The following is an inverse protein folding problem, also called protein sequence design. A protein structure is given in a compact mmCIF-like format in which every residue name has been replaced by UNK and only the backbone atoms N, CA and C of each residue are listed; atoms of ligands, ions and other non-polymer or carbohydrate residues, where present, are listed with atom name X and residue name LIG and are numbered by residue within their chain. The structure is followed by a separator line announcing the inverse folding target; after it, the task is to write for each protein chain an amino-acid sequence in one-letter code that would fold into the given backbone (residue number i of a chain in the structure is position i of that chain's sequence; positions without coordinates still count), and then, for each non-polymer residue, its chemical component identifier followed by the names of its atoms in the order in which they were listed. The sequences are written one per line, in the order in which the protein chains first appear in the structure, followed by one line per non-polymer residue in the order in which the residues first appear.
data_IF_671801134799
#
_entry.id   IF_671801134799
#
_cell.length_a   1.000
_cell.length_b   1.000
_cell.length_c   1.000
_cell.angle_alpha   90.00
_cell.angle_beta   90.00
_cell.angle_gamma   90.00
#
_symmetry.space_group_name_H-M   'P 1'
#
loop_
_entity.id
_entity.type
_entity.pdbx_description
1 polymer ?
#
# COMPACT_ATOMS: atom_id res chain seq x y z
N UNK A 1 24.68 4.69 -29.91
CA UNK A 1 23.41 5.62 -29.92
C UNK A 1 22.48 4.69 -29.10
N UNK A 2 21.69 5.75 -27.92
CA UNK A 2 20.73 4.88 -27.56
C UNK A 2 19.44 4.63 -27.76
N UNK A 3 19.22 3.47 -27.36
CA UNK A 3 18.21 2.51 -27.47
C UNK A 3 17.03 3.39 -26.52
N UNK A 4 15.94 3.60 -27.44
CA UNK A 4 14.48 4.26 -27.03
C UNK A 4 13.74 3.59 -25.94
N UNK A 5 13.54 3.60 -24.63
CA UNK A 5 13.50 2.33 -24.35
C UNK A 5 11.26 3.13 -23.37
N UNK A 6 10.32 2.75 -25.04
CA UNK A 6 9.05 3.02 -24.84
C UNK A 6 8.80 2.35 -23.75
N UNK A 7 8.00 2.42 -23.05
CA UNK A 7 7.23 2.11 -21.47
C UNK A 7 6.19 2.41 -21.68
N UNK A 8 5.42 1.18 -22.78
CA UNK A 8 3.90 1.62 -23.38
C UNK A 8 3.49 0.13 -22.30
N UNK A 9 2.83 0.50 -21.10
CA UNK A 9 2.14 -0.20 -20.33
C UNK A 9 1.28 0.68 -19.66
N UNK A 10 0.29 1.80 -20.23
CA UNK A 10 -0.49 2.66 -19.08
C UNK A 10 -1.95 2.07 -19.53
N UNK A 11 -2.81 0.89 -20.19
CA UNK A 11 -3.54 1.18 -20.39
C UNK A 11 -4.68 0.14 -19.58
N UNK A 12 -3.73 -0.88 -18.98
CA UNK A 12 -4.94 -2.06 -17.84
C UNK A 12 -4.53 -1.43 -16.68
N UNK A 13 -4.06 -0.87 -16.01
CA UNK A 13 -3.81 -0.70 -14.38
C UNK A 13 -4.96 0.95 -13.89
N UNK A 14 -5.19 1.62 -14.63
CA UNK A 14 -6.30 2.56 -14.25
C UNK A 14 -7.70 1.93 -14.08
N UNK A 15 -7.95 1.41 -15.45
CA UNK A 15 -8.97 0.42 -15.18
C UNK A 15 -9.71 0.00 -14.36
N UNK A 16 -8.89 -1.09 -13.72
CA UNK A 16 -8.93 -1.45 -12.49
C UNK A 16 -8.67 -1.38 -11.29
N UNK A 17 -7.59 -0.26 -11.32
CA UNK A 17 -7.30 0.31 -10.34
C UNK A 17 -9.36 1.28 -9.65
N UNK A 18 -9.78 1.30 -10.64
CA UNK A 18 -11.03 2.67 -10.36
C UNK A 18 -12.09 1.55 -10.07
N UNK A 19 -12.45 0.11 -10.23
CA UNK A 19 -13.06 -0.75 -9.89
C UNK A 19 -12.92 -1.15 -8.97
N UNK A 20 -11.93 -1.60 -8.80
CA UNK A 20 -11.09 -2.12 -7.26
C UNK A 20 -11.24 -1.05 -6.09
N UNK A 21 -11.36 0.48 -6.66
CA UNK A 21 -11.69 0.84 -5.29
C UNK A 21 -12.69 1.30 -5.14
N UNK A 22 -13.93 1.46 -6.58
CA UNK A 22 -15.45 1.29 -6.02
C UNK A 22 -15.67 0.62 -5.06
N UNK A 23 -15.22 -1.18 -5.52
CA UNK A 23 -15.97 -2.01 -4.60
C UNK A 23 -15.36 -2.02 -3.17
N UNK A 24 -14.01 -1.42 -2.93
CA UNK A 24 -13.59 -1.13 -1.63
C UNK A 24 -13.99 -0.25 -0.58
N UNK A 25 -14.82 0.88 -1.56
CA UNK A 25 -15.34 1.94 -0.64
C UNK A 25 -16.90 1.51 -0.58
N UNK A 26 -17.69 0.64 -1.69
CA UNK A 26 -18.89 0.10 -1.45
C UNK A 26 -19.23 -0.70 -0.82
N UNK A 27 -18.75 -1.94 -0.58
CA UNK A 27 -18.38 -3.55 0.07
C UNK A 27 -17.63 -3.60 1.59
N UNK A 28 -16.50 -2.33 1.71
CA UNK A 28 -15.50 -2.27 3.15
C UNK A 28 -14.42 -3.63 3.13
N UNK A 29 -14.59 -4.40 2.46
CA UNK A 29 -13.98 -5.62 2.62
C UNK A 29 -13.06 -5.94 1.75
N UNK A 30 -11.12 -5.38 2.25
CA UNK A 30 -9.98 -5.25 1.43
C UNK A 30 -10.40 -6.13 1.17
N UNK A 31 -9.67 -6.56 -0.11
CA UNK A 31 -9.31 -8.23 -1.06
C UNK A 31 -8.06 -8.38 0.05
N UNK A 32 -8.01 -9.81 0.89
CA UNK A 32 -6.86 -10.01 1.79
C UNK A 32 -5.84 -10.58 0.91
N UNK A 33 -5.70 -10.87 -0.06
CA UNK A 33 -4.45 -11.24 -0.93
C UNK A 33 -5.25 -10.70 -2.37
N UNK A 34 -4.49 -9.61 -2.95
CA UNK A 34 -3.86 -9.91 -4.71
C UNK A 34 -2.66 -10.56 -4.99
N UNK A 35 -3.62 -11.25 -6.08
CA UNK A 35 -2.56 -11.86 -6.67
C UNK A 35 -2.05 -11.22 -8.20
N UNK A 36 -0.78 -10.81 -8.18
CA UNK A 36 -0.42 -10.05 -9.57
C UNK A 36 0.50 -11.14 -10.37
N UNK A 37 -0.54 -11.76 -11.56
CA UNK A 37 0.89 -11.93 -12.71
C UNK A 37 1.43 -11.21 -13.45
N UNK A 38 2.42 -11.21 -13.60
CA UNK A 38 3.21 -10.38 -14.46
C UNK A 38 4.29 -11.45 -15.49
N UNK A 39 3.93 -11.34 -16.24
CA UNK A 39 4.73 -11.98 -17.48
C UNK A 39 5.24 -10.75 -18.55
N UNK A 40 7.03 -11.30 -18.71
CA UNK A 40 7.93 -9.88 -19.56
C UNK A 40 7.76 -11.18 -20.69
N UNK A 41 7.16 -10.64 -21.95
CA UNK A 41 7.10 -10.36 -23.13
C UNK A 41 8.72 -10.09 -24.16
N UNK A 42 9.47 -10.66 -24.72
CA UNK A 42 10.61 -10.02 -25.07
C UNK A 42 10.63 -9.04 -26.37
N UNK A 43 10.81 -8.10 -26.97
CA UNK A 43 10.80 -7.32 -27.90
C UNK A 43 10.97 -7.81 -29.47
N UNK A 44 11.13 -8.93 -29.40
CA UNK A 44 11.70 -9.97 -31.06
C UNK A 44 10.08 -10.92 -30.71
N UNK A 45 9.38 -10.69 -30.17
CA UNK A 45 8.03 -11.82 -29.89
C UNK A 45 6.74 -10.75 -30.89
N UNK A 46 7.05 -9.10 -30.82
CA UNK A 46 6.37 -8.09 -30.69
C UNK A 46 6.34 -8.06 -32.71
N UNK A 47 5.03 -8.73 -33.67
CA UNK A 47 5.21 -8.29 -34.66
C UNK A 47 5.06 -6.77 -34.89
N UNK A 48 6.09 -6.76 -36.21
CA UNK A 48 6.06 -5.45 -36.38
C UNK A 48 5.09 -4.92 -37.49
N UNK A 49 4.16 -5.21 -37.93
CA UNK A 49 2.69 -4.99 -39.01
C UNK A 49 1.55 -4.86 -37.62
N UNK A 50 0.92 -3.78 -38.17
CA UNK A 50 -0.44 -3.58 -37.39
C UNK A 50 -1.64 -4.34 -37.31
N UNK A 51 -2.24 -4.59 -38.66
CA UNK A 51 -2.79 -5.90 -38.46
C UNK A 51 -2.48 -7.03 -37.98
N UNK A 52 -1.55 -7.34 -37.91
CA UNK A 52 -0.65 -8.84 -37.08
C UNK A 52 -0.32 -8.45 -35.74
N UNK A 53 0.14 -7.09 -35.41
CA UNK A 53 -0.07 -7.02 -34.19
C UNK A 53 -1.59 -7.02 -33.84
N UNK A 54 -2.32 -6.53 -33.99
CA UNK A 54 -3.84 -6.78 -33.72
C UNK A 54 -4.36 -8.20 -33.66
N UNK A 55 -4.09 -9.25 -33.94
CA UNK A 55 -4.01 -10.00 -33.61
C UNK A 55 -3.63 -11.47 -32.82
N UNK A 56 -2.02 -10.72 -32.72
CA UNK A 56 -1.02 -11.24 -31.72
C UNK A 56 -2.01 -10.62 -30.08
N UNK A 57 -1.95 -9.48 -30.06
CA UNK A 57 -2.37 -9.41 -29.25
C UNK A 57 -3.79 -9.70 -28.46
N UNK A 58 -4.97 -10.23 -29.40
CA UNK A 58 -5.97 -10.55 -29.27
C UNK A 58 -5.94 -12.33 -29.04
N UNK A 59 -4.63 -12.67 -29.13
CA UNK A 59 -4.41 -14.21 -28.88
C UNK A 59 -3.97 -14.52 -27.31
N UNK A 60 -2.85 -13.10 -26.94
CA UNK A 60 -2.55 -13.04 -25.70
C UNK A 60 -3.37 -12.81 -25.04
N UNK A 61 -4.73 -11.91 -25.30
CA UNK A 61 -5.71 -11.29 -24.36
C UNK A 61 -6.46 -12.95 -24.00
N UNK A 62 -7.06 -13.69 -25.16
CA UNK A 62 -7.41 -15.12 -25.10
C UNK A 62 -6.78 -15.49 -23.39
N UNK A 63 -5.70 -15.79 -24.11
CA UNK A 63 -4.77 -16.82 -23.42
C UNK A 63 -4.74 -16.16 -21.46
N UNK A 64 -4.95 -15.24 -21.95
CA UNK A 64 -5.26 -14.46 -20.28
C UNK A 64 -6.35 -14.66 -19.64
N UNK A 65 -7.28 -14.32 -20.20
CA UNK A 65 -8.99 -15.09 -19.61
C UNK A 65 -8.99 -15.92 -19.65
N UNK A 66 -8.45 -17.06 -20.18
CA UNK A 66 -8.43 -18.72 -20.46
C UNK A 66 -7.49 -18.82 -18.52
N UNK A 67 -6.54 -18.27 -18.56
CA UNK A 67 -5.88 -18.61 -17.29
C UNK A 67 -6.53 -18.42 -16.28
N UNK A 68 -7.59 -16.77 -16.37
CA UNK A 68 -8.22 -16.33 -15.04
C UNK A 68 -9.37 -17.18 -14.76
N UNK A 69 -10.09 -17.48 -15.44
CA UNK A 69 -11.03 -18.07 -15.92
C UNK A 69 -10.84 -19.98 -14.99
N UNK A 70 -9.20 -20.30 -15.50
CA UNK A 70 -8.74 -21.25 -14.40
C UNK A 70 -8.93 -21.09 -13.69
N UNK A 71 -8.27 -19.91 -12.64
CA UNK A 71 -7.92 -19.46 -11.53
C UNK A 71 -8.99 -19.29 -10.43
N UNK A 72 -10.12 -18.76 -11.52
CA UNK A 72 -11.47 -18.92 -10.58
C UNK A 72 -12.33 -20.18 -10.87
N UNK A 73 -12.21 -20.97 -11.58
CA UNK A 73 -12.59 -22.05 -11.17
C UNK A 73 -12.31 -23.08 -10.37
N UNK A 74 -11.39 -22.53 -9.30
CA UNK A 74 -11.00 -23.53 -8.25
C UNK A 74 -12.08 -22.68 -6.82
N UNK A 75 -12.70 -24.03 -6.82
CA UNK A 75 -13.86 -23.17 -5.42
C UNK A 75 -13.13 -22.11 -4.16
N UNK A 76 -12.11 -22.69 -3.84
CA UNK A 76 -11.43 -22.62 -2.38
C UNK A 76 -10.65 -21.41 -2.71
N UNK A 77 -10.52 -20.62 -2.37
CA UNK A 77 -9.77 -19.23 -2.19
C UNK A 77 -8.47 -19.42 -2.16
N UNK A 78 -8.04 -20.43 -1.10
CA UNK A 78 -6.65 -20.61 -0.52
C UNK A 78 -5.79 -21.82 -1.68
N UNK A 79 -6.84 -22.28 -2.44
CA UNK A 79 -5.73 -23.20 -3.26
C UNK A 79 -5.86 -22.79 -4.58
N UNK A 80 -6.38 -21.19 -4.64
CA UNK A 80 -6.30 -20.44 -5.93
C UNK A 80 -4.70 -19.88 -6.37
N UNK A 81 -3.80 -21.12 -7.12
CA UNK A 81 -2.73 -20.90 -7.43
C UNK A 81 -2.19 -20.90 -8.73
N UNK A 82 -1.53 -19.29 -9.62
CA UNK A 82 -0.98 -19.71 -11.16
C UNK A 82 -0.10 -20.34 -11.02
N UNK A 83 -0.09 -21.67 -11.85
CA UNK A 83 1.01 -22.66 -12.57
C UNK A 83 1.47 -21.45 -12.86
N UNK A 84 3.02 -21.75 -12.13
CA UNK A 84 4.11 -20.39 -12.09
C UNK A 84 5.85 -21.46 -13.37
N UNK A 85 5.06 -20.83 -14.62
CA UNK A 85 6.16 -21.19 -15.60
C UNK A 85 7.92 -21.02 -15.05
N UNK A 86 8.73 -22.41 -15.18
CA UNK A 86 10.07 -22.48 -14.80
C UNK A 86 10.54 -20.82 -15.21
N UNK A 87 11.05 -20.11 -14.17
CA UNK A 87 11.99 -18.59 -13.91
C UNK A 87 10.43 -17.93 -13.29
N UNK A 88 9.68 -17.84 -13.34
CA UNK A 88 8.37 -16.51 -12.65
C UNK A 88 9.07 -16.89 -10.98
N UNK A 89 8.96 -15.34 -11.03
CA UNK A 89 9.01 -15.12 -8.82
C UNK A 89 8.13 -15.13 -8.50
N UNK A 90 7.47 -15.59 -7.48
CA UNK A 90 6.15 -15.55 -6.76
C UNK A 90 6.84 -13.81 -5.98
N UNK A 91 6.11 -12.75 -5.85
CA UNK A 91 6.29 -11.52 -5.12
C UNK A 91 5.23 -11.83 -3.75
N UNK A 92 6.03 -12.74 -2.69
CA UNK A 92 5.74 -13.07 -1.53
C UNK A 92 5.87 -11.42 -0.79
N UNK A 93 4.69 -10.91 -0.27
CA UNK A 93 4.73 -9.37 0.48
C UNK A 93 4.37 -9.75 1.97
N UNK A 94 5.38 -11.33 2.06
CA UNK A 94 4.96 -11.84 3.75
C UNK A 94 6.62 -12.62 4.46
N UNK A 95 7.68 -11.66 3.76
CA UNK A 95 8.49 -11.92 5.21
C UNK A 95 8.72 -10.15 5.79
N UNK A 96 8.60 -9.84 6.91
CA UNK A 96 8.99 -8.49 7.49
C UNK A 96 10.17 -9.24 7.70
N UNK A 97 11.76 -8.63 7.35
CA UNK A 97 13.12 -9.31 7.40
C UNK A 97 12.79 -9.50 9.29
N UNK A 98 13.52 -10.49 9.41
CA UNK A 98 13.94 -10.83 11.12
C UNK A 98 14.47 -9.32 11.60
N UNK A 99 14.96 -8.95 11.16
CA UNK A 99 16.00 -7.38 11.37
C UNK A 99 14.97 -6.49 11.49
N UNK A 100 14.05 -6.12 10.77
CA UNK A 100 12.61 -5.22 11.33
C UNK A 100 12.38 -5.74 12.34
N UNK A 101 11.87 -6.79 12.40
CA UNK A 101 11.03 -7.10 13.62
C UNK A 101 12.06 -7.28 15.00
N UNK A 102 13.77 -7.05 14.99
CA UNK A 102 14.18 -7.15 16.16
C UNK A 102 14.53 -5.62 15.88
N UNK A 103 15.03 -4.64 15.35
CA UNK A 103 14.96 -3.65 15.39
C UNK A 103 13.58 -2.83 15.77
N UNK A 104 12.18 -2.79 15.88
CA UNK A 104 11.16 -2.51 16.67
C UNK A 104 11.21 -2.69 17.72
N UNK A 105 11.77 -4.32 18.06
CA UNK A 105 11.70 -4.44 19.87
C UNK A 105 12.48 -3.81 20.27
N UNK A 106 14.08 -3.74 19.74
CA UNK A 106 15.20 -2.41 20.13
C UNK A 106 14.46 -1.57 20.71
N UNK A 107 13.77 -0.76 20.08
CA UNK A 107 13.57 1.26 19.85
C UNK A 107 12.52 0.58 20.61
N UNK A 108 12.16 -0.06 21.14
CA UNK A 108 10.07 -0.29 22.21
C UNK A 108 11.00 -0.34 23.75
N UNK A 109 12.23 -1.28 23.70
CA UNK A 109 12.98 -1.65 24.96
C UNK A 109 13.54 -0.17 25.41
N UNK A 110 14.47 0.61 24.66
CA UNK A 110 14.76 2.00 24.72
C UNK A 110 14.26 2.41 25.01
N UNK A 111 13.35 3.06 24.37
CA UNK A 111 12.12 4.03 24.61
C UNK A 111 11.86 3.56 25.98
N UNK A 112 11.25 3.14 26.63
CA UNK A 112 10.54 2.10 27.66
C UNK A 112 11.80 2.61 28.37
N UNK A 113 13.26 2.36 28.50
CA UNK A 113 13.82 2.58 29.47
C UNK A 113 14.20 4.22 30.02
N UNK A 114 14.35 4.52 28.61
CA UNK A 114 14.21 6.73 28.62
C UNK A 114 13.39 7.07 28.75
N UNK A 115 11.84 6.44 28.56
CA UNK A 115 10.83 6.91 29.64
C UNK A 115 11.01 6.22 31.34
N UNK A 116 11.31 5.72 31.64
CA UNK A 116 11.90 5.09 33.06
C UNK A 116 12.68 6.03 33.88
N UNK A 117 13.81 6.18 33.00
CA UNK A 117 15.09 7.14 33.50
C UNK A 117 14.61 8.77 33.90
N UNK A 118 13.52 9.16 33.24
CA UNK A 118 12.91 10.17 32.87
C UNK A 118 11.88 10.60 34.10
N UNK A 119 11.21 9.61 34.17
CA UNK A 119 10.33 9.65 35.26
C UNK A 119 11.06 9.64 36.52
N UNK A 120 12.01 8.88 36.82
CA UNK A 120 12.82 8.71 37.65
C UNK A 120 13.28 10.11 38.46
N UNK A 121 13.87 10.80 37.00
CA UNK A 121 14.71 12.21 37.58
C UNK A 121 13.45 13.20 37.75
N UNK A 122 12.04 12.82 37.55
CA UNK A 122 10.68 14.09 37.46
C UNK A 122 10.50 13.73 38.77
N UNK A 123 10.69 12.80 39.76
CA UNK A 123 10.12 12.11 41.17
C UNK A 123 11.23 13.30 42.27
N UNK A 124 12.78 13.40 41.51
CA UNK A 124 14.04 13.78 42.53
C UNK A 124 13.78 15.64 42.58
N UNK A 125 13.27 15.77 41.24
CA UNK A 125 13.44 17.23 41.16
C UNK A 125 12.16 18.15 41.07
N UNK A 126 11.43 18.85 42.30
CA UNK A 126 9.91 19.57 42.04
C UNK A 126 10.30 20.67 40.72
N UNK A 127 11.05 21.55 40.52
CA UNK A 127 11.10 22.60 39.81
C UNK A 127 11.23 21.95 38.00
N UNK A 128 11.52 20.77 38.11
CA UNK A 128 11.67 19.64 36.18
C UNK A 128 10.37 19.38 36.60
N UNK A 129 9.92 18.92 37.54
CA UNK A 129 8.34 18.49 37.67
C UNK A 129 7.02 19.37 36.90
N UNK A 130 7.27 20.90 37.18
CA UNK A 130 6.54 21.89 36.99
C UNK A 130 7.02 22.37 35.62
N UNK A 131 8.01 22.64 35.05
CA UNK A 131 8.47 22.55 33.72
C UNK A 131 8.21 21.51 32.72
N UNK A 132 7.69 20.46 32.82
CA UNK A 132 7.43 19.24 31.94
C UNK A 132 6.10 19.49 31.91
N UNK A 133 5.36 19.89 33.58
CA UNK A 133 3.70 19.23 33.09
C UNK A 133 3.21 20.92 32.48
N UNK A 134 4.31 21.69 32.31
CA UNK A 134 3.60 23.26 31.60
C UNK A 134 3.83 23.08 30.02
N UNK A 135 5.11 21.99 29.49
CA UNK A 135 5.14 21.82 28.19
C UNK A 135 4.44 20.60 28.15
N UNK A 136 4.04 20.07 28.68
CA UNK A 136 2.69 18.42 28.55
C UNK A 136 1.56 19.76 27.95
N UNK A 137 0.82 20.68 28.55
CA UNK A 137 -0.42 21.38 29.14
C UNK A 137 -0.23 22.14 27.65
N UNK A 138 1.04 22.85 27.64
CA UNK A 138 0.37 23.52 26.14
C UNK A 138 0.97 22.66 24.87
N UNK A 139 1.76 21.58 24.84
CA UNK A 139 1.64 20.71 24.33
C UNK A 139 0.35 19.90 23.86
N UNK A 140 -0.78 20.15 24.51
CA UNK A 140 -2.28 19.32 24.68
C UNK A 140 -3.04 20.88 23.88
N UNK A 141 -2.77 21.76 24.25
CA UNK A 141 -3.37 23.11 23.87
C UNK A 141 -3.27 23.17 22.68
N UNK A 142 -1.94 23.01 22.09
CA UNK A 142 -1.75 23.31 20.81
C UNK A 142 -1.90 22.14 19.68
N UNK A 143 -2.02 20.73 20.42
CA UNK A 143 -2.65 19.65 19.99
C UNK A 143 -4.13 19.88 19.46
N UNK A 144 -4.76 20.46 20.86
CA UNK A 144 -6.20 20.55 20.49
C UNK A 144 -7.00 21.74 19.83
N UNK A 145 -6.46 22.94 19.73
CA UNK A 145 -5.92 24.01 18.85
C UNK A 145 -6.50 23.31 17.50
N UNK A 146 -5.34 22.59 17.40
CA UNK A 146 -4.95 22.40 15.66
C UNK A 146 -5.86 21.13 15.43
N UNK A 147 -6.14 20.42 16.19
CA UNK A 147 -7.13 19.26 15.88
C UNK A 147 -8.42 19.73 15.61
N UNK A 148 -8.37 20.88 16.45
CA UNK A 148 -9.77 21.72 16.40
C UNK A 148 -10.40 22.45 15.53
N UNK A 149 -9.04 23.02 15.15
CA UNK A 149 -8.84 23.77 13.46
C UNK A 149 -9.05 22.92 12.37
N UNK A 150 -8.27 21.89 12.56
CA UNK A 150 -8.86 20.97 10.93
C UNK A 150 -9.83 20.60 10.75
N UNK A 151 -11.13 20.59 12.31
CA UNK A 151 -12.11 20.17 12.13
C UNK A 151 -13.08 20.99 11.88
N UNK A 152 -12.92 22.55 12.37
CA UNK A 152 -13.30 23.45 12.33
C UNK A 152 -13.05 23.73 10.21
N UNK A 153 -11.91 23.25 10.01
CA UNK A 153 -11.87 23.89 9.06
C UNK A 153 -12.96 23.01 7.88
N UNK A 154 -12.69 21.74 7.97
CA UNK A 154 -13.06 21.06 7.36
C UNK A 154 -14.83 20.44 7.42
N UNK A 155 -15.58 21.27 8.26
CA UNK A 155 -16.96 21.71 8.94
C UNK A 155 -17.29 23.14 7.67
N UNK A 156 -16.46 23.84 7.97
CA UNK A 156 -17.11 25.21 7.02
C UNK A 156 -16.25 24.54 5.35
N UNK A 157 -15.68 24.54 5.37
CA UNK A 157 -15.61 23.49 3.83
C UNK A 157 -16.67 22.95 3.33
N UNK A 158 -17.28 21.83 4.13
CA UNK A 158 -18.38 21.03 3.77
C UNK A 158 -19.56 21.61 3.54
N UNK A 159 -19.95 23.08 4.43
CA UNK A 159 -20.34 24.18 4.49
C UNK A 159 -20.75 25.28 2.99
N UNK A 160 -19.22 24.87 2.61
CA UNK A 160 -19.21 25.90 1.57
C UNK A 160 -19.62 25.49 0.50
N UNK A 161 -19.64 24.03 0.32
CA UNK A 161 -19.77 22.92 -0.78
C UNK A 161 -22.02 22.72 -0.52
N UNK A 162 -22.53 23.49 0.51
CA UNK A 162 -23.90 22.76 0.33
C UNK A 162 -24.66 24.59 -0.10
N UNK A 163 -24.08 25.07 -0.47
CA UNK A 163 -24.86 26.49 -0.90
C UNK A 163 -24.18 26.83 -2.43
#
# INVERSE_FOLDING_TARGET
MPKQEQRVFHFSSKSTEYLLSLDLIMKGDCPREVHFHVKKISVSEVPKGEAECGRWLNELWLEKELRLEEFYSEPKPYNRRFCIEKGQRVWRNTHEPKLLAIGKRFCFWFWMFVVSVVAYHLTFLRPLQLLVLYFLVVFFVIKFLYGSLDKFVLYRWKQSLKS
#
